data_IF_085449305146
#
_entry.id   IF_085449305146
#
_cell.length_a   1.000
_cell.length_b   1.000
_cell.length_c   1.000
_cell.angle_alpha   90.00
_cell.angle_beta   90.00
_cell.angle_gamma   90.00
#
_symmetry.space_group_name_H-M   'P 1'
#
loop_
_entity.id
_entity.type
_entity.pdbx_description
1 polymer ?
#
# COMPACT_ATOMS: atom_id res chain seq x y z
N UNK A 1 31.06 6.59 14.55
CA UNK A 1 29.34 7.01 15.31
C UNK A 1 29.03 8.10 14.27
N UNK A 2 27.64 7.86 13.57
CA UNK A 2 27.39 8.86 13.04
C UNK A 2 26.61 9.43 13.93
N UNK A 3 27.07 10.83 14.13
CA UNK A 3 26.17 11.75 14.63
C UNK A 3 25.17 11.46 14.45
N UNK A 4 23.57 11.31 15.56
CA UNK A 4 22.44 11.45 15.44
C UNK A 4 21.86 12.65 14.96
N UNK A 5 21.18 12.92 13.64
CA UNK A 5 20.85 14.37 13.73
C UNK A 5 19.19 14.71 14.75
N UNK A 6 18.79 16.07 15.20
CA UNK A 6 18.19 16.34 15.81
C UNK A 6 16.47 15.95 15.50
N UNK A 7 16.23 15.55 14.22
CA UNK A 7 15.35 14.91 13.55
C UNK A 7 15.00 13.57 13.37
N UNK A 8 16.56 12.74 13.21
CA UNK A 8 16.61 11.37 14.41
C UNK A 8 15.97 11.35 15.24
N UNK A 9 16.36 11.85 16.45
CA UNK A 9 15.92 11.90 17.78
C UNK A 9 14.66 12.13 18.10
N UNK A 10 14.20 13.44 17.71
CA UNK A 10 12.68 13.56 17.74
C UNK A 10 11.74 12.59 16.90
N UNK A 11 11.78 12.12 15.48
CA UNK A 11 11.28 11.13 14.92
C UNK A 11 11.32 9.76 15.89
N UNK A 12 12.40 9.18 16.81
CA UNK A 12 12.64 8.10 17.86
C UNK A 12 11.36 8.81 19.05
N UNK A 13 11.67 9.90 19.73
CA UNK A 13 10.53 10.19 20.63
C UNK A 13 8.98 9.63 20.17
N UNK A 14 8.54 10.58 18.80
CA UNK A 14 7.28 10.62 18.15
C UNK A 14 6.94 8.92 17.79
N UNK A 15 7.96 7.69 17.57
CA UNK A 15 8.06 6.73 17.54
C UNK A 15 7.82 5.87 18.91
N UNK A 16 8.10 6.45 20.13
CA UNK A 16 7.97 5.81 21.59
C UNK A 16 6.42 6.58 21.89
N UNK A 17 5.97 7.63 21.64
CA UNK A 17 4.85 8.02 21.43
C UNK A 17 3.57 6.80 21.47
N UNK A 18 3.64 6.30 20.39
CA UNK A 18 3.07 5.18 19.81
C UNK A 18 3.71 3.51 20.90
N UNK A 19 4.51 3.31 20.96
CA UNK A 19 5.18 1.78 20.98
C UNK A 19 4.56 1.25 21.93
N UNK A 20 3.85 1.91 23.49
CA UNK A 20 3.09 0.81 24.20
C UNK A 20 1.83 0.54 23.51
N UNK A 21 0.97 1.41 22.93
CA UNK A 21 -0.39 0.87 22.58
C UNK A 21 -0.03 0.07 20.87
N UNK A 22 0.88 -0.23 20.70
CA UNK A 22 1.18 -0.69 19.25
C UNK A 22 1.43 -2.74 20.06
N UNK A 23 2.72 -2.15 21.21
CA UNK A 23 2.71 -3.33 22.01
C UNK A 23 1.44 -3.96 22.47
N UNK A 24 0.88 -3.87 23.19
CA UNK A 24 -0.43 -4.26 23.48
C UNK A 24 -1.57 -4.53 22.86
N UNK A 25 -1.33 -3.87 21.57
CA UNK A 25 -2.04 -4.40 20.51
C UNK A 25 -1.31 -5.70 19.79
N UNK A 26 -0.30 -6.15 20.45
CA UNK A 26 0.19 -7.49 19.60
C UNK A 26 1.53 -7.09 18.98
N UNK A 27 2.19 -5.87 18.88
CA UNK A 27 2.70 -5.97 17.64
C UNK A 27 4.57 -5.96 17.86
N UNK A 28 5.05 -6.50 17.27
CA UNK A 28 6.81 -6.71 17.71
C UNK A 28 7.27 -5.25 17.01
N UNK A 29 8.30 -5.04 17.39
CA UNK A 29 8.99 -3.59 17.35
C UNK A 29 10.38 -3.96 16.15
N UNK A 30 10.95 -3.07 15.47
CA UNK A 30 11.86 -3.42 14.77
C UNK A 30 12.53 -1.27 14.37
N UNK A 31 12.98 -0.92 14.76
CA UNK A 31 13.35 0.54 14.92
C UNK A 31 12.59 1.32 14.84
N UNK A 32 11.59 1.86 13.18
CA UNK A 32 10.33 2.81 13.10
C UNK A 32 9.25 1.77 12.43
N UNK A 33 9.29 0.48 12.47
CA UNK A 33 8.51 -0.25 12.21
C UNK A 33 7.71 -1.34 13.08
N UNK A 34 7.00 -1.64 13.23
CA UNK A 34 6.16 -2.86 14.01
C UNK A 34 5.27 -4.21 13.10
N UNK A 35 5.47 -5.05 13.39
CA UNK A 35 4.74 -6.23 12.41
C UNK A 35 4.05 -6.76 13.80
N UNK A 36 2.63 -7.29 13.45
CA UNK A 36 1.69 -8.13 14.08
C UNK A 36 1.61 -9.35 13.01
N UNK A 37 1.11 -10.63 13.49
CA UNK A 37 0.65 -11.18 12.48
C UNK A 37 -0.49 -11.61 13.14
N UNK A 38 -1.69 -11.57 12.06
CA UNK A 38 -3.15 -11.13 11.75
C UNK A 38 -3.26 -13.03 11.53
N UNK A 39 -5.24 -12.74 11.12
CA UNK A 39 -5.30 -14.26 10.73
C UNK A 39 -4.55 -14.48 9.48
N UNK A 40 -5.08 -15.87 9.27
CA UNK A 40 -4.57 -16.47 7.59
C UNK A 40 -2.88 -16.37 7.77
N UNK A 41 -2.48 -15.82 8.32
CA UNK A 41 -1.05 -15.98 8.06
C UNK A 41 -0.64 -14.62 7.44
N UNK A 42 -1.60 -13.61 7.91
CA UNK A 42 -1.21 -12.10 7.28
C UNK A 42 -0.61 -11.76 7.98
N UNK A 43 -0.04 -10.42 7.45
CA UNK A 43 1.30 -9.77 8.60
C UNK A 43 0.49 -7.98 8.55
N UNK A 44 0.23 -7.65 9.73
CA UNK A 44 0.19 -6.04 9.84
C UNK A 44 0.93 -5.27 9.79
N UNK A 45 1.23 -4.01 8.97
CA UNK A 45 2.82 -3.38 8.96
C UNK A 45 1.94 -1.93 9.98
N UNK A 46 2.46 -1.46 11.04
CA UNK A 46 2.66 0.23 11.03
C UNK A 46 3.73 0.76 11.00
N UNK A 47 4.58 1.75 10.13
CA UNK A 47 5.66 2.04 9.83
C UNK A 47 5.66 3.54 9.54
N UNK A 48 6.65 4.71 10.70
CA UNK A 48 6.66 5.92 10.43
C UNK A 48 7.72 6.16 10.03
N UNK A 49 7.67 6.77 8.52
CA UNK A 49 8.34 7.16 7.79
C UNK A 49 8.59 8.48 7.51
N UNK A 50 9.74 8.95 7.77
CA UNK A 50 10.41 9.79 7.61
C UNK A 50 11.12 10.41 6.62
N UNK A 51 10.78 11.60 6.27
CA UNK A 51 11.36 12.40 4.75
C UNK A 51 13.02 12.20 4.43
N UNK A 52 13.51 11.41 3.58
CA UNK A 52 15.26 11.20 3.63
C UNK A 52 15.30 13.24 3.46
N UNK A 53 16.81 13.23 4.12
CA UNK A 53 17.40 14.91 3.79
C UNK A 53 17.42 14.85 1.96
N UNK A 54 16.73 16.03 1.61
CA UNK A 54 17.11 16.60 0.00
C UNK A 54 19.11 16.47 -0.28
N UNK A 55 19.21 16.14 -1.44
CA UNK A 55 20.10 17.10 -1.90
C UNK A 55 20.48 18.37 -2.22
N UNK A 56 21.67 18.91 -2.33
CA UNK A 56 22.07 20.11 -1.97
C UNK A 56 21.01 21.41 -3.31
N UNK A 57 20.96 20.25 -4.22
CA UNK A 57 20.71 21.17 -5.64
C UNK A 57 18.96 20.69 -5.65
N UNK A 58 18.21 20.84 -4.67
CA UNK A 58 16.73 20.74 -4.52
C UNK A 58 16.10 21.80 -4.58
N UNK A 59 15.56 22.24 -6.07
CA UNK A 59 14.78 23.34 -6.13
C UNK A 59 13.19 22.71 -5.78
N UNK A 60 12.49 23.92 -4.64
CA UNK A 60 11.18 23.57 -4.35
C UNK A 60 10.24 24.22 -5.96
N UNK A 61 9.43 23.57 -5.86
CA UNK A 61 8.01 23.82 -6.69
C UNK A 61 7.00 23.73 -5.85
N UNK A 62 6.32 24.41 -5.25
CA UNK A 62 5.32 25.33 -4.56
C UNK A 62 4.61 24.25 -5.19
N UNK A 63 3.20 23.38 -4.67
CA UNK A 63 2.25 22.31 -5.14
C UNK A 63 2.86 21.21 -5.83
N UNK A 64 4.11 21.32 -6.44
CA UNK A 64 4.41 19.87 -7.19
C UNK A 64 5.96 19.19 -6.67
N UNK A 65 6.57 19.81 -6.06
CA UNK A 65 7.78 19.33 -5.53
C UNK A 65 8.41 20.10 -4.19
N UNK A 66 7.74 19.84 -3.40
CA UNK A 66 7.86 20.39 -1.77
C UNK A 66 9.10 19.86 -1.16
N UNK A 67 10.07 20.81 0.22
CA UNK A 67 10.75 20.16 0.65
C UNK A 67 9.48 19.34 1.83
N UNK A 68 10.37 18.04 2.05
CA UNK A 68 9.58 17.46 3.42
C UNK A 68 10.86 17.38 4.28
N UNK A 69 12.10 17.46 3.91
CA UNK A 69 12.94 17.00 4.88
C UNK A 69 12.47 17.45 6.26
N UNK A 70 12.27 17.40 7.46
CA UNK A 70 11.77 17.48 8.48
C UNK A 70 10.63 16.84 9.02
N UNK A 71 10.10 16.17 7.93
CA UNK A 71 8.37 16.07 8.34
C UNK A 71 8.94 14.39 8.28
N UNK A 72 7.22 14.10 8.61
CA UNK A 72 7.00 12.45 8.75
C UNK A 72 5.72 12.17 8.62
N UNK A 73 5.32 10.85 7.90
CA UNK A 73 4.31 10.31 8.13
C UNK A 73 4.35 8.81 8.75
N UNK A 74 3.04 8.38 8.81
CA UNK A 74 2.89 6.76 9.05
C UNK A 74 2.03 6.64 8.00
N UNK A 75 2.34 5.38 7.95
CA UNK A 75 2.22 4.15 6.90
C UNK A 75 1.36 2.83 7.11
N UNK A 76 0.44 2.73 7.32
CA UNK A 76 -0.54 1.12 7.47
C UNK A 76 -0.34 -0.01 6.34
N UNK A 77 -0.24 -1.30 6.82
CA UNK A 77 0.16 -2.42 5.68
C UNK A 77 -0.15 -3.97 6.17
N UNK A 78 -1.09 -4.36 4.74
CA UNK A 78 -1.44 -5.81 4.90
C UNK A 78 -0.35 -6.71 4.04
N UNK A 79 -0.44 -7.54 4.47
CA UNK A 79 1.56 -8.37 3.63
C UNK A 79 0.29 -9.97 3.61
N UNK A 80 -0.53 -9.99 2.58
CA UNK A 80 -1.09 -11.37 2.14
C UNK A 80 -0.05 -12.40 1.67
N UNK A 81 0.01 -13.52 2.39
CA UNK A 81 1.66 -14.20 1.33
C UNK A 81 0.14 -14.78 0.17
N UNK A 82 -0.65 -15.29 0.28
CA UNK A 82 -1.17 -15.94 -0.91
C UNK A 82 -1.24 -14.39 -1.93
N UNK A 83 -0.71 -13.55 -1.94
CA UNK A 83 -0.76 -12.69 -3.14
C UNK A 83 0.58 -12.38 -3.05
N UNK A 84 0.89 -12.87 -4.57
CA UNK A 84 2.61 -13.76 -4.71
C UNK A 84 2.95 -13.21 -5.76
N UNK A 85 2.29 -12.18 -6.58
CA UNK A 85 2.30 -12.37 -7.83
C UNK A 85 3.96 -11.09 -8.24
N UNK A 86 4.62 -10.46 -7.79
CA UNK A 86 5.46 -9.61 -7.39
C UNK A 86 6.89 -10.49 -6.41
N UNK A 87 6.77 -10.66 -5.61
CA UNK A 87 7.66 -11.39 -4.96
C UNK A 87 7.45 -11.98 -3.71
N UNK A 88 7.93 -13.30 -3.35
CA UNK A 88 8.09 -13.34 -1.87
C UNK A 88 8.84 -12.66 -0.82
N UNK A 89 8.74 -12.13 0.33
CA UNK A 89 9.29 -11.41 0.90
C UNK A 89 10.86 -12.19 1.68
N UNK A 90 11.99 -11.96 1.11
CA UNK A 90 13.42 -12.28 1.81
C UNK A 90 13.40 -12.98 3.32
N UNK A 91 12.72 -12.52 4.14
CA UNK A 91 12.26 -12.01 5.56
C UNK A 91 11.72 -12.28 6.16
N UNK A 92 11.38 -13.08 7.26
CA UNK A 92 10.26 -12.84 7.89
C UNK A 92 9.40 -11.50 9.03
N UNK A 93 10.41 -10.23 8.37
CA UNK A 93 9.71 -8.90 8.83
C UNK A 93 9.56 -8.46 7.69
N UNK A 94 8.10 -7.91 7.54
CA UNK A 94 7.98 -7.30 6.60
C UNK A 94 7.68 -6.44 6.45
N UNK A 95 8.04 -5.13 5.00
CA UNK A 95 8.34 -4.12 4.92
C UNK A 95 7.73 -3.55 4.18
N UNK A 96 7.34 -2.30 4.23
CA UNK A 96 5.70 -1.47 3.38
C UNK A 96 5.96 -1.68 1.54
N UNK A 97 7.24 -2.24 1.36
CA UNK A 97 7.00 -2.44 -0.09
C UNK A 97 6.48 -4.18 -0.22
N UNK A 98 6.36 -4.86 1.07
CA UNK A 98 6.10 -6.21 0.98
C UNK A 98 4.83 -5.91 0.50
N UNK A 99 3.81 -4.92 1.16
CA UNK A 99 2.45 -4.66 1.92
C UNK A 99 1.33 -5.00 0.35
N UNK A 100 0.44 -5.35 0.45
CA UNK A 100 -0.68 -5.90 -0.51
C UNK A 100 -1.81 -4.58 -0.27
N UNK A 101 -1.81 -4.33 0.55
CA UNK A 101 -3.08 -3.69 1.05
C UNK A 101 -2.07 -2.20 1.72
N UNK A 102 -2.18 -0.80 1.36
CA UNK A 102 -1.63 0.28 2.09
C UNK A 102 -2.42 1.38 2.31
N UNK A 103 -2.22 2.22 3.44
CA UNK A 103 -2.58 3.33 3.52
C UNK A 103 -2.02 4.31 4.36
N UNK A 104 -1.51 5.84 3.48
CA UNK A 104 -1.44 6.62 4.55
C UNK A 104 -1.72 7.06 5.72
N UNK A 105 -1.82 7.48 6.76
CA UNK A 105 -2.30 8.48 7.80
C UNK A 105 -3.06 9.30 7.34
N UNK A 106 -2.84 9.81 6.40
CA UNK A 106 -3.77 11.16 5.31
C UNK A 106 -4.65 10.51 4.54
N UNK A 107 -4.52 9.23 4.12
CA UNK A 107 -5.83 8.59 3.51
C UNK A 107 -6.69 7.91 3.94
N UNK A 108 -6.21 8.03 5.96
CA UNK A 108 -7.36 7.43 6.55
C UNK A 108 -8.47 8.48 7.15
N UNK A 109 -7.49 10.06 7.20
CA UNK A 109 -8.06 10.94 8.11
C UNK A 109 -9.01 11.47 7.06
N UNK A 110 -8.53 11.68 5.22
CA UNK A 110 -9.41 12.32 3.95
C UNK A 110 -8.90 10.95 3.58
N UNK A 111 -9.97 10.73 2.56
CA UNK A 111 -9.74 9.89 1.37
C UNK A 111 -9.13 10.57 0.42
N UNK A 112 -9.37 11.78 0.53
CA UNK A 112 -8.84 12.44 -0.83
C UNK A 112 -7.02 12.94 -0.35
N UNK A 113 -6.63 12.92 1.01
CA UNK A 113 -5.41 13.14 1.09
C UNK A 113 -4.28 11.96 0.92
N UNK A 114 -3.29 11.93 -0.31
CA UNK A 114 -2.52 10.82 -0.45
C UNK A 114 -1.36 11.44 0.03
N UNK A 115 -1.39 12.97 0.39
CA UNK A 115 0.33 13.76 0.51
C UNK A 115 0.41 14.18 1.92
N UNK A 116 -0.29 13.61 2.98
CA UNK A 116 0.18 14.32 3.80
C UNK A 116 1.09 14.16 4.93
N UNK A 117 2.23 14.96 5.44
CA UNK A 117 3.25 15.17 6.13
C UNK A 117 2.93 16.43 7.51
N UNK A 118 3.32 15.50 8.45
CA UNK A 118 3.68 15.99 9.71
C UNK A 118 5.13 16.77 10.13
N UNK A 119 5.04 17.66 10.31
CA UNK A 119 6.14 18.27 10.70
C UNK A 119 7.03 17.97 12.29
N UNK A 120 7.85 17.21 12.32
CA UNK A 120 9.00 16.38 13.51
C UNK A 120 8.83 17.31 14.38
N UNK A 121 9.24 19.10 14.52
CA UNK A 121 8.78 19.93 15.16
C UNK A 121 7.75 20.33 16.19
N UNK A 122 6.81 19.70 15.53
CA UNK A 122 5.21 20.51 15.95
C UNK A 122 5.31 19.67 17.26
N UNK A 123 5.16 20.42 18.31
CA UNK A 123 4.93 19.87 19.59
C UNK A 123 3.92 19.02 19.94
N UNK A 124 2.87 18.78 19.33
CA UNK A 124 1.90 17.87 19.15
C UNK A 124 1.90 16.42 19.01
N UNK A 125 3.04 16.79 17.34
CA UNK A 125 2.94 15.51 16.97
C UNK A 125 3.81 13.85 17.24
N UNK A 126 3.68 13.80 18.51
CA UNK A 126 3.83 12.85 19.77
C UNK A 126 2.59 12.17 20.06
N UNK A 127 1.74 13.29 20.49
CA UNK A 127 0.15 12.89 20.48
C UNK A 127 -0.73 12.56 19.78
N UNK A 128 -0.63 13.46 18.54
CA UNK A 128 -1.24 13.48 17.28
C UNK A 128 -1.19 12.00 16.62
N UNK A 129 0.50 11.83 16.66
CA UNK A 129 0.20 9.99 15.89
C UNK A 129 -0.25 9.25 16.55
N UNK A 130 0.04 9.12 17.90
CA UNK A 130 -0.59 8.17 19.03
C UNK A 130 -2.11 8.05 18.83
N UNK A 131 -2.70 9.22 18.45
CA UNK A 131 -4.01 9.39 18.33
C UNK A 131 -4.60 8.71 16.67
N UNK A 132 -4.13 9.03 16.05
CA UNK A 132 -4.42 8.35 14.86
C UNK A 132 -3.82 7.19 14.12
N UNK A 133 -2.68 6.58 14.81
CA UNK A 133 -3.01 5.16 15.25
C UNK A 133 -3.85 4.19 16.17
N UNK A 134 -4.07 4.83 17.35
CA UNK A 134 -5.06 4.48 18.22
C UNK A 134 -6.78 4.22 17.53
N UNK A 135 -6.87 5.64 16.73
CA UNK A 135 -8.34 6.22 16.43
C UNK A 135 -8.58 5.40 15.00
N UNK A 136 -7.65 5.69 14.12
CA UNK A 136 -7.79 5.07 12.51
C UNK A 136 -6.93 4.05 12.23
N UNK A 137 -5.70 3.50 12.48
CA UNK A 137 -4.67 2.82 11.66
C UNK A 137 -5.20 1.52 12.90
N UNK A 138 -5.56 0.90 13.84
CA UNK A 138 -5.63 -0.13 14.48
C UNK A 138 -7.04 -0.38 13.99
N UNK A 139 -8.32 0.27 13.53
CA UNK A 139 -9.65 -0.10 13.41
C UNK A 139 -9.24 -0.47 11.92
N UNK A 140 -8.74 -0.01 11.03
CA UNK A 140 -8.23 -0.12 9.65
C UNK A 140 -7.79 -1.51 9.29
N UNK A 141 -6.46 -1.58 10.12
CA UNK A 141 -5.97 -3.12 10.30
C UNK A 141 -6.82 -4.04 10.60
N UNK A 142 -7.82 -3.89 11.99
CA UNK A 142 -8.94 -5.08 12.40
C UNK A 142 -9.75 -5.14 11.01
N UNK A 143 -10.25 -4.22 10.26
CA UNK A 143 -10.88 -4.75 9.05
C UNK A 143 -10.39 -5.85 8.51
N UNK A 144 -9.13 -5.87 7.92
CA UNK A 144 -8.23 -6.11 7.12
C UNK A 144 -7.35 -7.65 7.63
N UNK A 145 -7.87 -8.03 8.86
CA UNK A 145 -7.80 -9.09 9.80
C UNK A 145 -7.49 -10.44 9.20
N UNK A 146 -8.19 -10.98 8.28
CA UNK A 146 -8.48 -12.18 7.45
C UNK A 146 -8.49 -12.01 5.95
N UNK A 147 -8.46 -13.11 5.69
CA UNK A 147 -8.29 -13.18 3.88
C UNK A 147 -9.99 -13.26 3.60
N UNK A 148 -10.58 -13.62 4.19
CA UNK A 148 -12.61 -13.74 4.06
C UNK A 148 -12.69 -11.71 4.20
N UNK A 149 -11.87 -11.30 5.31
CA UNK A 149 -12.54 -9.35 5.56
C UNK A 149 -12.07 -8.97 4.49
N UNK A 150 -11.00 -9.34 3.50
CA UNK A 150 -10.26 -8.31 2.52
C UNK A 150 -11.05 -8.46 1.54
N UNK A 151 -11.51 -9.84 1.13
CA UNK A 151 -12.57 -10.24 -0.48
C UNK A 151 -13.66 -9.23 0.04
N UNK A 152 -13.95 -9.72 1.36
CA UNK A 152 -15.24 -8.50 1.41
C UNK A 152 -15.51 -7.41 1.31
N UNK A 153 -14.05 -6.61 1.75
CA UNK A 153 -14.19 -5.28 1.40
C UNK A 153 -13.63 -4.75 0.09
N UNK A 154 -13.17 -5.59 -0.68
CA UNK A 154 -13.00 -5.39 -2.40
C UNK A 154 -14.30 -5.70 -3.16
N UNK A 155 -15.41 -6.29 -2.42
CA UNK A 155 -16.81 -6.52 -3.01
C UNK A 155 -17.25 -5.57 -2.87
N UNK A 156 -17.16 -4.74 -1.87
CA UNK A 156 -17.98 -3.67 -1.03
C UNK A 156 -17.05 -2.15 -1.90
N UNK A 157 -16.37 -2.39 -1.79
CA UNK A 157 -15.15 -1.50 -2.63
C UNK A 157 -13.81 -1.28 -3.34
N UNK A 158 -13.41 -1.85 -4.64
CA UNK A 158 -12.53 -1.72 -4.53
C UNK A 158 -11.35 -1.08 -4.39
N UNK A 159 -11.95 0.37 -3.63
CA UNK A 159 -10.39 1.21 -3.64
C UNK A 159 -10.23 0.70 -2.04
N UNK A 160 -10.88 0.22 -1.33
CA UNK A 160 -10.66 0.10 -0.04
C UNK A 160 -9.48 -0.93 0.20
N UNK A 161 -9.07 -1.83 -0.55
CA UNK A 161 -7.83 -2.75 -0.66
C UNK A 161 -6.91 -2.21 -1.49
N UNK A 162 -6.73 -1.19 -2.33
CA UNK A 162 -5.41 -0.91 -2.41
C UNK A 162 -4.29 -0.61 -2.37
N UNK A 163 -2.66 -1.01 -2.78
CA UNK A 163 -2.55 -1.17 -4.10
C UNK A 163 -3.14 -2.22 -4.71
N UNK A 164 -3.74 -3.49 -4.08
CA UNK A 164 -4.24 -4.59 -4.57
C UNK A 164 -4.84 -4.23 -5.85
N UNK A 165 -4.94 -5.76 -6.56
CA UNK A 165 -5.26 -5.40 -8.10
C UNK A 165 -6.23 -6.66 -8.27
N UNK A 166 -7.40 -6.43 -9.02
CA UNK A 166 -8.31 -7.64 -8.99
C UNK A 166 -7.66 -9.22 -9.29
N UNK A 167 -6.26 -9.18 -9.94
CA UNK A 167 -5.54 -10.07 -10.01
C UNK A 167 -4.56 -10.43 -8.56
N UNK A 168 -4.83 -9.74 -7.97
CA UNK A 168 -3.97 -10.13 -6.25
C UNK A 168 -5.18 -10.53 -5.72
N UNK A 169 -6.32 -10.01 -5.99
CA UNK A 169 -8.06 -10.62 -4.98
C UNK A 169 -8.02 -12.02 -5.85
N UNK A 170 -7.75 -12.16 -7.18
CA UNK A 170 -8.24 -13.57 -7.58
C UNK A 170 -7.02 -14.61 -6.74
N UNK A 171 -5.64 -14.59 -6.47
CA UNK A 171 -5.17 -15.54 -6.15
C UNK A 171 -5.29 -15.55 -4.73
N UNK A 172 -6.00 -14.35 -3.82
CA UNK A 172 -6.75 -14.79 -2.67
C UNK A 172 -7.63 -15.57 -2.63
N UNK A 173 -8.70 -15.42 -3.63
CA UNK A 173 -9.65 -16.32 -3.76
C UNK A 173 -9.34 -17.92 -4.14
N UNK A 174 -8.52 -17.98 -5.26
CA UNK A 174 -7.93 -19.47 -5.25
C UNK A 174 -7.04 -20.25 -4.09
N UNK A 175 -6.46 -19.12 -3.19
CA UNK A 175 -5.85 -19.69 -2.11
C UNK A 175 -6.86 -20.09 -1.09
N UNK A 176 -7.94 -19.59 -1.11
CA UNK A 176 -9.27 -20.02 -0.23
C UNK A 176 -10.08 -21.53 -0.89
N UNK A 177 -10.13 -21.60 -2.15
CA UNK A 177 -10.32 -22.69 -2.69
C UNK A 177 -11.31 -22.13 -3.48
N UNK A 178 -12.04 -21.07 -3.86
CA UNK A 178 -13.24 -20.42 -4.12
C UNK A 178 -12.46 -20.17 -5.58
N UNK A 179 -12.48 -21.37 -6.08
CA UNK A 179 -11.57 -20.92 -8.35
C UNK A 179 -13.08 -20.26 -9.15
N UNK A 180 -14.25 -20.60 -8.38
CA UNK A 180 -15.39 -19.61 -9.32
C UNK A 180 -15.07 -18.11 -9.12
N UNK A 181 -15.02 -17.85 -8.20
CA UNK A 181 -14.82 -16.38 -7.84
C UNK A 181 -13.68 -15.71 -8.41
N UNK A 182 -12.59 -16.57 -7.97
CA UNK A 182 -11.30 -16.30 -8.89
C UNK A 182 -11.43 -16.11 -10.48
N UNK A 183 -12.28 -17.28 -11.07
CA UNK A 183 -12.22 -17.13 -12.51
C UNK A 183 -13.44 -15.83 -12.56
N UNK A 184 -13.99 -15.79 -11.76
CA UNK A 184 -15.40 -14.45 -12.41
C UNK A 184 -14.41 -13.08 -12.53
N UNK A 185 -13.57 -12.96 -11.53
CA UNK A 185 -12.70 -11.76 -11.13
C UNK A 185 -11.26 -11.83 -12.38
N UNK A 186 -10.87 -12.86 -13.06
CA UNK A 186 -10.09 -12.43 -13.94
C UNK A 186 -11.03 -12.60 -15.39
N UNK A 187 -12.10 -13.02 -15.67
CA UNK A 187 -12.59 -12.95 -16.88
C UNK A 187 -13.17 -11.23 -16.99
N UNK A 188 -13.68 -10.83 -15.68
CA UNK A 188 -13.65 -9.24 -15.25
C UNK A 188 -12.37 -8.36 -16.04
N UNK A 189 -11.42 -8.79 -15.32
CA UNK A 189 -9.90 -8.52 -15.58
C UNK A 189 -9.53 -8.40 -17.35
N UNK A 190 -9.72 -9.43 -17.72
CA UNK A 190 -9.21 -9.58 -19.05
C UNK A 190 -10.17 -8.74 -20.26
N UNK A 191 -11.64 -8.90 -19.54
CA UNK A 191 -12.50 -8.12 -20.68
C UNK A 191 -12.08 -6.20 -20.53
N UNK A 192 -11.88 -5.88 -19.15
CA UNK A 192 -11.31 -4.70 -19.37
C UNK A 192 -10.16 -4.39 -19.82
N UNK A 193 -10.06 -3.28 -21.14
CA UNK A 193 -8.91 -2.57 -21.89
C UNK A 193 -7.72 -2.06 -21.12
N UNK A 194 -6.68 -2.69 -21.95
CA UNK A 194 -5.02 -2.74 -21.34
C UNK A 194 -4.50 -2.37 -21.78
N UNK A 195 -3.13 -1.42 -21.48
CA UNK A 195 -2.28 -0.74 -22.43
C UNK A 195 -1.69 -1.91 -23.25
N UNK A 196 -1.27 -1.87 -24.26
CA UNK A 196 -0.67 -2.58 -24.65
C UNK A 196 0.62 -3.07 -23.88
N UNK A 197 1.35 -2.14 -23.23
CA UNK A 197 2.70 -2.62 -22.50
C UNK A 197 2.38 -3.51 -21.43
N UNK A 198 1.07 -3.71 -21.40
CA UNK A 198 0.66 -4.35 -19.61
C UNK A 198 0.36 -6.09 -20.36
N UNK A 199 -0.02 -5.88 -21.18
CA UNK A 199 -0.78 -7.25 -21.79
C UNK A 199 0.44 -8.58 -21.44
N UNK A 200 1.38 -8.76 -22.01
CA UNK A 200 2.57 -9.55 -21.84
C UNK A 200 2.43 -9.97 -20.10
N UNK A 201 2.46 -9.33 -19.54
CA UNK A 201 1.83 -9.72 -17.89
C UNK A 201 0.75 -10.23 -17.30
N UNK A 202 -0.27 -9.59 -18.18
CA UNK A 202 -1.34 -10.71 -17.96
C UNK A 202 -1.58 -11.68 -18.66
N UNK A 203 -0.77 -11.82 -19.44
CA UNK A 203 -0.71 -13.32 -20.10
C UNK A 203 -0.26 -14.15 -19.73
N UNK A 204 1.01 -13.62 -19.20
CA UNK A 204 2.16 -14.46 -18.28
C UNK A 204 1.21 -14.63 -17.41
N UNK A 205 0.69 -13.99 -16.33
CA UNK A 205 -0.39 -14.28 -14.88
C UNK A 205 -1.32 -15.47 -15.22
N UNK A 206 -1.99 -15.10 -16.34
CA UNK A 206 -3.06 -16.54 -16.65
C UNK A 206 -2.30 -18.03 -16.95
N UNK A 207 -1.63 -17.97 -17.66
CA UNK A 207 -0.60 -18.87 -18.16
C UNK A 207 -0.29 -19.66 -16.49
N UNK A 208 0.51 -19.07 -15.72
CA UNK A 208 1.07 -19.22 -14.74
C UNK A 208 -0.24 -20.07 -13.70
N UNK A 209 -1.03 -19.24 -13.67
CA UNK A 209 -2.21 -20.11 -12.91
C UNK A 209 -3.35 -20.89 -13.66
N UNK A 210 -3.16 -21.55 -15.01
CA UNK A 210 -4.38 -22.17 -15.49
C UNK A 210 -5.38 -21.33 -16.01
N UNK A 211 -5.55 -20.67 -16.54
CA UNK A 211 -6.01 -19.79 -17.81
C UNK A 211 -6.37 -19.52 -18.78
N UNK A 212 -5.08 -19.89 -19.48
CA UNK A 212 -4.88 -19.98 -20.89
C UNK A 212 -5.73 -19.44 -21.77
N UNK A 213 -7.02 -19.95 -21.83
CA UNK A 213 -8.33 -20.30 -22.11
C UNK A 213 -8.42 -18.80 -22.04
N UNK A 214 -8.43 -17.77 -21.49
CA UNK A 214 -8.96 -16.51 -21.29
C UNK A 214 -7.90 -15.33 -21.78
N UNK A 215 -6.93 -15.99 -22.62
CA UNK A 215 -5.99 -15.10 -23.14
C UNK A 215 -5.92 -14.59 -24.81
N UNK A 216 -7.11 -15.31 -25.22
CA UNK A 216 -7.79 -14.80 -26.59
C UNK A 216 -8.90 -13.84 -25.91
N UNK A 217 -9.36 -13.44 -25.12
CA UNK A 217 -10.07 -12.50 -24.26
C UNK A 217 -9.82 -11.15 -23.89
N UNK A 218 -8.58 -10.92 -23.83
CA UNK A 218 -8.06 -9.79 -23.06
C UNK A 218 -8.05 -8.58 -24.31
N UNK A 219 -8.82 -7.58 -23.75
CA UNK A 219 -8.99 -6.17 -24.03
C UNK A 219 -8.02 -5.51 -24.46
N UNK A 220 -7.75 -4.89 -25.22
CA UNK A 220 -6.63 -4.13 -26.03
C UNK A 220 -7.31 -2.38 -26.02
N UNK A 221 -6.47 -1.67 -25.44
CA UNK A 221 -6.54 -0.26 -25.41
C UNK A 221 -6.42 0.24 -27.10
N UNK A 222 -7.50 0.79 -27.51
CA UNK A 222 -7.05 1.08 -29.10
C UNK A 222 -6.13 2.55 -28.85
N UNK A 223 -5.25 2.29 -29.57
CA UNK A 223 -4.59 3.72 -29.88
C UNK A 223 -5.26 4.71 -30.04
N UNK A 224 -5.01 5.84 -28.96
CA UNK A 224 -5.58 7.52 -29.15
C UNK A 224 -5.54 7.85 -31.10
N UNK A 225 -6.71 8.13 -31.54
CA UNK A 225 -6.79 8.47 -33.17
C UNK A 225 -5.40 9.47 -33.23
N UNK A 226 -4.69 8.59 -34.32
CA UNK A 226 -3.93 9.60 -35.04
C UNK A 226 -4.67 10.91 -35.57
N UNK A 227 -4.91 11.70 -35.16
CA UNK A 227 -4.63 13.13 -35.78
C UNK A 227 -5.06 14.39 -34.34
N UNK A 228 -4.44 15.54 -34.36
CA UNK A 228 -4.84 16.74 -34.40
C UNK A 228 -3.56 17.50 -34.18
N UNK A 229 -2.37 17.42 -34.23
CA UNK A 229 -1.42 18.34 -34.65
C UNK A 229 -1.95 18.78 -36.00
N UNK A 230 -2.48 19.74 -36.22
CA UNK A 230 -3.38 19.86 -37.33
C UNK A 230 -3.64 21.90 -36.92
N UNK A 231 -2.60 22.51 -37.49
CA UNK A 231 -3.13 23.98 -37.33
C UNK A 231 -3.71 24.96 -36.64
N UNK A 232 -2.91 25.47 -36.00
CA UNK A 232 -3.55 26.97 -35.48
C UNK A 232 -2.13 27.89 -35.97
N UNK A 233 -2.12 29.22 -36.51
CA UNK A 233 -1.67 30.19 -36.85
C UNK A 233 -0.52 30.68 -36.15
#
# INVERSE_FOLDING_TARGET
>A
MVDQTPQADRMVEIVAGSASLLKEAGFRKRRHSFNRVAGDGLVHLVFFWMAPKEPPAWTEIRGLRERLYGTFRIEFGVHVPSMNRLHTPRSSWINDYNCHLRRTMGELMDPNSSGLWWPLDDPDATVNAAAVVRDLGLPWLDRHSTARSITAAFEQDPASVRPAGELDIADLYRARGDEAQARRIIERHVATPHRRRYIGTVTRYLELRGYPDLIPRIAVEDPPPADSSGASR
#
